data_IF_665178379106
#
_entry.id   IF_665178379106
#
_cell.length_a   1.000
_cell.length_b   1.000
_cell.length_c   1.000
_cell.angle_alpha   90.00
_cell.angle_beta   90.00
_cell.angle_gamma   90.00
#
_symmetry.space_group_name_H-M   'P 1'
#
loop_
_entity.id
_entity.type
_entity.pdbx_description
1 polymer ?
#
# COMPACT_ATOMS: atom_id res chain seq x y z
N UNK A 1 10.05 -11.74 19.99
CA UNK A 1 9.10 -11.49 21.68
C UNK A 1 9.49 -13.06 22.28
N UNK A 2 8.88 -13.96 21.17
CA UNK A 2 9.26 -15.55 21.48
C UNK A 2 10.77 -15.96 22.45
N UNK A 3 11.97 -15.42 22.08
CA UNK A 3 13.13 -15.78 22.07
C UNK A 3 13.13 -14.62 23.37
N UNK A 4 13.00 -14.01 23.95
CA UNK A 4 12.49 -12.84 25.55
C UNK A 4 11.58 -13.09 26.49
N UNK A 5 10.60 -14.07 25.50
CA UNK A 5 9.56 -14.71 26.87
C UNK A 5 8.64 -13.60 27.07
N UNK A 6 8.32 -12.80 26.63
CA UNK A 6 7.25 -11.58 26.22
C UNK A 6 6.19 -11.87 26.01
N UNK A 7 5.26 -11.75 26.68
CA UNK A 7 3.80 -11.91 26.73
C UNK A 7 3.26 -11.58 25.72
N UNK A 8 3.31 -10.33 25.10
CA UNK A 8 2.77 -9.52 24.34
C UNK A 8 2.58 -9.92 22.71
N UNK A 9 1.42 -9.51 22.46
CA UNK A 9 1.00 -9.98 21.09
C UNK A 9 2.13 -9.64 20.08
N UNK A 10 2.98 -10.09 19.02
CA UNK A 10 3.46 -9.03 17.57
C UNK A 10 1.68 -8.56 16.86
N UNK A 11 2.14 -8.19 16.85
CA UNK A 11 0.56 -7.51 15.50
C UNK A 11 1.53 -6.07 14.67
N UNK A 12 1.44 -6.61 13.13
CA UNK A 12 1.91 -5.76 12.11
C UNK A 12 0.80 -5.46 11.22
N UNK A 13 1.10 -3.96 10.97
CA UNK A 13 -0.10 -3.38 9.96
C UNK A 13 1.35 -3.55 8.82
N UNK A 14 0.02 -4.57 7.53
CA UNK A 14 0.68 -4.66 6.44
C UNK A 14 -0.53 -3.88 5.22
N UNK A 15 -1.31 -2.76 5.79
CA UNK A 15 -2.10 -2.09 4.72
C UNK A 15 -1.63 -1.62 3.29
N UNK A 16 -0.34 -1.27 3.62
CA UNK A 16 0.47 -1.00 1.99
C UNK A 16 1.29 -2.17 1.54
N UNK A 17 1.77 -3.35 2.54
CA UNK A 17 3.05 -4.34 1.97
C UNK A 17 1.86 -5.17 1.16
N UNK A 18 0.78 -6.02 1.92
CA UNK A 18 -0.07 -7.03 1.56
C UNK A 18 0.08 -6.93 0.10
N UNK A 19 0.33 -8.58 -1.02
CA UNK A 19 0.32 -8.22 -1.89
C UNK A 19 1.37 -7.45 -2.79
N UNK A 20 2.13 -6.71 -2.07
CA UNK A 20 3.56 -5.62 -2.79
C UNK A 20 4.88 -6.65 -2.69
N UNK A 21 4.67 -6.77 -1.37
CA UNK A 21 6.09 -7.21 -0.32
C UNK A 21 5.73 -8.57 0.08
N UNK A 22 6.63 -9.51 0.04
CA UNK A 22 6.85 -10.86 0.44
C UNK A 22 6.51 -10.81 2.16
N UNK A 23 5.45 -11.47 2.39
CA UNK A 23 4.97 -11.09 3.70
C UNK A 23 4.14 -12.28 3.94
N UNK A 24 4.86 -13.56 5.77
CA UNK A 24 4.33 -14.37 5.84
C UNK A 24 4.27 -14.50 7.50
N UNK A 25 2.68 -14.57 7.84
CA UNK A 25 1.79 -14.59 9.02
C UNK A 25 2.62 -15.58 9.80
N UNK A 26 2.42 -17.06 9.27
CA UNK A 26 2.74 -17.98 10.04
C UNK A 26 3.91 -18.25 10.54
N UNK A 27 5.00 -18.65 9.20
CA UNK A 27 6.16 -18.43 9.52
C UNK A 27 6.77 -17.75 10.13
N UNK A 28 6.55 -16.23 10.17
CA UNK A 28 7.57 -15.29 11.20
C UNK A 28 6.93 -15.50 12.62
N UNK A 29 5.49 -16.18 13.04
CA UNK A 29 5.03 -16.11 14.23
C UNK A 29 4.88 -14.56 14.43
N UNK A 30 3.78 -14.13 13.56
CA UNK A 30 3.09 -12.80 13.84
C UNK A 30 1.39 -13.50 14.48
N UNK A 31 0.76 -12.96 15.66
CA UNK A 31 -0.41 -13.14 16.01
C UNK A 31 -1.16 -12.20 15.66
N UNK A 32 -1.19 -10.92 14.68
CA UNK A 32 -2.30 -10.54 14.18
C UNK A 32 -1.17 -9.42 12.95
N UNK A 33 -2.14 -9.90 11.92
CA UNK A 33 -2.09 -8.99 11.15
C UNK A 33 -3.20 -8.23 10.25
N UNK A 34 -3.48 -6.45 10.37
CA UNK A 34 -4.37 -6.02 9.67
C UNK A 34 -4.07 -5.50 8.54
N UNK A 35 -4.77 -5.81 7.51
CA UNK A 35 -4.80 -5.31 6.04
C UNK A 35 -6.04 -4.51 5.48
N UNK A 36 -5.78 -3.96 4.53
CA UNK A 36 -7.47 -3.29 3.69
C UNK A 36 -7.10 -3.36 2.51
N UNK A 37 -8.20 -3.25 1.63
CA UNK A 37 -8.65 -3.05 -0.04
C UNK A 37 -7.96 -2.92 -1.00
N UNK A 38 -7.60 -1.48 0.12
CA UNK A 38 -7.31 -0.38 -1.32
C UNK A 38 -5.73 -0.01 -1.46
N UNK A 39 -4.69 -0.93 -1.46
CA UNK A 39 -3.40 -1.08 -1.84
C UNK A 39 -2.80 -2.34 -2.71
N UNK A 40 -2.53 -3.24 -2.22
CA UNK A 40 -1.91 -4.31 -2.99
C UNK A 40 -2.89 -5.11 -3.56
N UNK A 41 -3.97 -5.42 -3.10
CA UNK A 41 -5.42 -5.74 -3.75
C UNK A 41 -6.15 -5.05 -4.66
N UNK A 42 -5.66 -3.74 -4.99
CA UNK A 42 -6.25 -3.51 -6.31
C UNK A 42 -7.38 -2.82 -6.02
N UNK A 43 -8.50 -2.61 -5.08
CA UNK A 43 -9.43 -2.32 -4.74
C UNK A 43 -9.76 -1.02 -4.39
N UNK A 44 -11.53 -0.54 -4.28
CA UNK A 44 -11.58 0.72 -3.37
C UNK A 44 -11.48 0.32 -2.33
N UNK A 45 -11.23 1.37 -1.32
CA UNK A 45 -11.27 0.89 0.48
C UNK A 45 -12.78 0.85 0.29
N UNK A 46 -12.53 0.15 1.83
CA UNK A 46 -13.90 -0.62 2.04
C UNK A 46 -14.20 -1.89 2.75
N UNK A 47 -13.15 -2.69 2.43
CA UNK A 47 -12.69 -4.07 3.35
C UNK A 47 -11.77 -3.93 4.21
N UNK A 48 -11.82 -4.62 5.17
CA UNK A 48 -10.24 -4.84 6.56
C UNK A 48 -10.15 -6.57 6.43
N UNK A 49 -9.14 -6.84 6.38
CA UNK A 49 -8.43 -8.60 6.31
C UNK A 49 -8.05 -8.23 8.06
N UNK A 50 -8.12 -9.60 8.58
CA UNK A 50 -7.46 -9.52 9.55
C UNK A 50 -7.09 -11.33 9.62
N UNK A 51 -5.14 -11.39 9.83
CA UNK A 51 -5.21 -12.80 9.96
C UNK A 51 -4.99 -12.94 11.64
N UNK A 52 -4.65 -13.75 12.34
CA UNK A 52 -5.19 -14.32 13.35
C UNK A 52 -4.56 -15.34 13.96
N UNK A 53 -3.37 -15.30 14.92
CA UNK A 53 -2.95 -16.52 15.65
C UNK A 53 -3.74 -17.22 16.35
N UNK A 54 -3.66 -18.53 16.49
CA UNK A 54 -4.76 -19.25 17.68
C UNK A 54 -4.20 -18.24 19.24
N UNK A 55 -3.34 -18.19 19.44
CA UNK A 55 -2.89 -17.22 20.51
C UNK A 55 -3.84 -16.23 20.79
N UNK A 56 -4.12 -15.18 19.70
CA UNK A 56 -4.56 -13.84 19.53
C UNK A 56 -6.41 -14.21 19.56
N UNK A 57 -6.30 -15.18 19.11
CA UNK A 57 -7.91 -15.50 19.29
C UNK A 57 -8.22 -15.55 20.71
N UNK A 58 -7.50 -16.63 21.40
CA UNK A 58 -7.32 -17.05 22.73
C UNK A 58 -7.79 -15.83 23.44
N UNK A 59 -6.31 -14.80 23.21
CA UNK A 59 -6.34 -13.71 24.32
C UNK A 59 -7.74 -13.06 24.42
N UNK A 60 -8.25 -13.03 22.83
CA UNK A 60 -9.59 -12.06 22.29
C UNK A 60 -10.75 -12.40 23.03
N UNK A 61 -10.66 -13.55 23.76
CA UNK A 61 -11.64 -14.00 24.35
C UNK A 61 -12.24 -13.24 26.04
N UNK A 62 -10.82 -12.81 26.60
CA UNK A 62 -10.66 -12.40 28.22
C UNK A 62 -11.26 -10.52 27.81
N UNK A 63 -10.76 -10.00 26.61
CA UNK A 63 -10.74 -8.69 25.87
C UNK A 63 -11.73 -8.18 26.99
N UNK A 64 -11.21 -6.51 27.97
CA UNK A 64 -12.63 -6.10 28.59
C UNK A 64 -13.29 -5.09 27.85
N UNK A 65 -12.81 -4.41 26.56
CA UNK A 65 -13.45 -3.76 26.10
C UNK A 65 -14.74 -4.25 25.41
N UNK A 66 -15.61 -3.39 25.08
CA UNK A 66 -17.21 -3.73 23.67
C UNK A 66 -16.27 -3.65 23.13
N UNK A 67 -16.87 -4.61 22.22
CA UNK A 67 -16.57 -4.68 20.42
C UNK A 67 -17.31 -4.07 19.25
N UNK A 68 -18.36 -5.37 19.80
CA UNK A 68 -19.54 -5.22 18.91
C UNK A 68 -19.16 -5.56 17.12
N UNK A 69 -19.21 -4.59 16.14
CA UNK A 69 -18.80 -4.70 15.24
C UNK A 69 -17.65 -5.74 15.15
N UNK A 70 -16.57 -4.88 15.76
CA UNK A 70 -14.96 -5.11 15.94
C UNK A 70 -14.93 -6.86 16.65
N UNK A 71 -16.19 -7.62 17.00
CA UNK A 71 -15.45 -8.64 17.80
C UNK A 71 -15.11 -9.93 16.80
N UNK A 72 -14.10 -10.66 16.98
CA UNK A 72 -13.52 -11.22 16.28
C UNK A 72 -13.82 -12.44 16.35
N UNK A 73 -15.00 -12.65 17.50
CA UNK A 73 -15.51 -14.09 18.11
C UNK A 73 -16.73 -14.43 16.98
N UNK A 74 -17.58 -13.16 17.22
CA UNK A 74 -18.57 -12.81 16.19
C UNK A 74 -18.25 -13.50 14.67
N UNK A 75 -17.45 -12.65 14.18
CA UNK A 75 -17.18 -12.60 12.85
C UNK A 75 -16.69 -14.25 12.16
N UNK A 76 -15.51 -14.83 13.86
CA UNK A 76 -15.25 -15.99 12.89
C UNK A 76 -16.93 -17.10 13.10
N UNK A 77 -17.32 -17.15 14.39
CA UNK A 77 -18.61 -18.01 13.76
C UNK A 77 -19.52 -17.73 12.69
N UNK A 78 -19.94 -16.59 12.34
CA UNK A 78 -20.36 -16.21 11.18
C UNK A 78 -19.54 -16.79 10.01
N UNK A 79 -18.22 -16.66 10.02
CA UNK A 79 -17.61 -17.21 8.59
C UNK A 79 -17.15 -18.52 8.61
N UNK A 80 -17.57 -19.27 9.60
CA UNK A 80 -17.65 -20.25 9.39
C UNK A 80 -18.53 -21.16 8.89
N UNK A 81 -19.81 -20.57 8.92
CA UNK A 81 -21.43 -21.13 8.05
C UNK A 81 -21.20 -20.39 6.58
N UNK A 82 -19.94 -19.61 6.25
CA UNK A 82 -20.07 -18.43 5.15
C UNK A 82 -20.64 -17.16 4.99
N UNK A 83 -21.15 -16.77 6.36
CA UNK A 83 -22.12 -15.77 6.18
C UNK A 83 -20.81 -14.20 6.86
N UNK A 84 -21.19 -13.28 6.97
CA UNK A 84 -21.31 -12.49 8.34
C UNK A 84 -21.95 -11.60 9.03
N UNK A 85 -21.57 -11.06 10.18
CA UNK A 85 -22.52 -11.38 11.57
C UNK A 85 -23.27 -9.82 11.08
N UNK A 86 -22.71 -9.05 9.65
CA UNK A 86 -23.33 -8.00 9.26
C UNK A 86 -23.11 -7.84 8.31
N UNK A 87 -24.23 -6.82 7.27
CA UNK A 87 -24.27 -6.75 6.24
C UNK A 87 -22.98 -6.49 5.40
N UNK A 88 -22.26 -7.11 4.74
CA UNK A 88 -21.03 -7.38 3.99
C UNK A 88 -20.89 -5.99 2.69
N UNK A 89 -20.37 -5.87 2.60
CA UNK A 89 -19.89 -4.77 0.97
C UNK A 89 -19.82 -5.79 0.26
N UNK A 90 -20.84 -6.66 -0.29
CA UNK A 90 -20.73 -7.91 -1.78
C UNK A 90 -19.68 -7.23 -2.34
N UNK A 91 -20.20 -5.71 -3.23
CA UNK A 91 -19.53 -5.18 -4.49
C UNK A 91 -18.30 -5.36 -4.61
N UNK A 92 -17.37 -5.24 -3.40
CA UNK A 92 -15.82 -5.35 -3.02
C UNK A 92 -15.59 -6.90 -2.91
N UNK A 93 -16.71 -7.81 -2.70
CA UNK A 93 -16.38 -9.01 -2.68
C UNK A 93 -16.10 -9.72 -3.69
N UNK A 94 -16.87 -9.48 -4.66
CA UNK A 94 -16.64 -9.78 -5.86
C UNK A 94 -15.44 -9.47 -6.73
N UNK A 95 -15.08 -8.33 -6.36
CA UNK A 95 -13.35 -7.42 -6.61
C UNK A 95 -12.65 -8.33 -6.15
N UNK A 96 -12.68 -8.12 -4.78
CA UNK A 96 -12.24 -9.14 -4.00
C UNK A 96 -11.38 -10.61 -4.84
N UNK A 97 -12.78 -11.36 -5.42
CA UNK A 97 -12.14 -12.29 -5.77
C UNK A 97 -11.45 -12.46 -7.02
N UNK A 98 -11.53 -11.13 -8.11
CA UNK A 98 -11.18 -10.30 -9.23
C UNK A 98 -9.25 -10.43 -8.95
N UNK A 99 -9.74 -9.41 -7.73
CA UNK A 99 -8.09 -9.08 -7.73
C UNK A 99 -7.02 -10.28 -7.05
N UNK A 100 -7.91 -11.46 -6.12
CA UNK A 100 -6.86 -12.80 -5.89
C UNK A 100 -6.69 -13.30 -7.18
N UNK A 101 -7.18 -13.33 -8.25
CA UNK A 101 -7.41 -14.53 -9.30
C UNK A 101 -6.37 -13.85 -10.12
N UNK A 102 -6.48 -12.32 -10.21
CA UNK A 102 -5.21 -11.58 -11.17
C UNK A 102 -3.59 -11.67 -10.27
N UNK A 103 -3.91 -11.96 -9.29
CA UNK A 103 -2.01 -11.90 -8.57
C UNK A 103 -1.78 -13.68 -8.67
N UNK A 104 -3.06 -14.66 -8.66
CA UNK A 104 -2.63 -16.10 -8.85
C UNK A 104 -1.77 -16.36 -9.92
N UNK A 105 -2.65 -15.40 -11.03
CA UNK A 105 -2.74 -15.73 -12.56
C UNK A 105 -1.19 -14.96 -12.43
N UNK A 106 -0.48 -14.12 -12.01
CA UNK A 106 0.53 -13.23 -12.23
C UNK A 106 1.90 -14.20 -11.41
N UNK A 107 1.28 -14.69 -10.08
CA UNK A 107 2.30 -15.50 -9.36
C UNK A 107 3.00 -14.83 -8.42
N UNK A 108 3.01 -14.83 -7.00
CA UNK A 108 2.86 -13.86 -6.24
C UNK A 108 4.49 -13.45 -6.44
N UNK A 109 5.37 -13.97 -6.63
CA UNK A 109 7.18 -13.77 -6.47
C UNK A 109 7.18 -12.88 -8.33
N UNK A 110 6.39 -12.94 -8.64
CA UNK A 110 6.23 -12.12 -10.30
C UNK A 110 5.72 -11.11 -9.72
N UNK A 111 4.68 -11.06 -8.97
CA UNK A 111 4.16 -9.37 -8.14
C UNK A 111 5.21 -8.83 -7.61
N UNK A 112 5.57 -9.47 -6.94
CA UNK A 112 6.49 -8.91 -5.72
C UNK A 112 8.16 -8.29 -6.68
N UNK A 113 7.98 -9.12 -7.63
CA UNK A 113 9.60 -8.29 -8.71
C UNK A 113 9.14 -7.40 -9.37
N UNK A 114 7.94 -7.57 -9.63
CA UNK A 114 7.08 -6.26 -10.24
C UNK A 114 7.32 -5.38 -9.51
N UNK A 115 6.75 -5.28 -8.39
CA UNK A 115 7.02 -3.84 -7.14
C UNK A 115 8.51 -3.23 -6.85
N UNK A 116 8.75 -4.05 -7.08
CA UNK A 116 10.59 -4.13 -6.70
C UNK A 116 11.20 -2.99 -7.59
N UNK A 117 10.94 -4.16 -9.40
CA UNK A 117 11.23 -2.88 -10.31
C UNK A 117 10.91 -1.75 -10.36
N UNK A 118 9.67 -1.40 -10.12
CA UNK A 118 8.83 -0.06 -10.32
C UNK A 118 8.79 0.95 -9.30
N UNK A 119 9.51 0.50 -8.12
CA UNK A 119 10.57 0.93 -6.83
C UNK A 119 11.46 1.15 -7.16
N UNK A 120 12.37 0.77 -7.90
CA UNK A 120 13.54 1.33 -7.89
C UNK A 120 14.15 2.06 -9.38
N UNK A 121 13.04 1.65 -10.23
CA UNK A 121 12.80 2.51 -11.33
C UNK A 121 12.67 3.99 -11.15
N UNK A 122 11.31 4.12 -9.91
CA UNK A 122 11.02 4.98 -9.61
C UNK A 122 11.80 6.09 -8.80
N UNK A 123 12.71 5.52 -7.80
CA UNK A 123 13.51 5.97 -6.69
C UNK A 123 15.24 6.49 -7.90
N UNK A 124 15.51 5.80 -8.81
CA UNK A 124 16.47 5.89 -10.31
C UNK A 124 16.16 7.49 -10.60
N UNK A 125 14.27 7.52 -10.96
CA UNK A 125 13.87 8.85 -11.61
C UNK A 125 14.06 9.86 -10.53
N UNK A 126 13.66 10.04 -9.50
CA UNK A 126 13.86 11.22 -8.25
C UNK A 126 15.70 11.11 -8.51
N UNK A 127 16.03 10.43 -8.52
CA UNK A 127 17.74 11.09 -7.91
C UNK A 127 18.54 11.72 -9.35
N UNK A 128 17.94 10.73 -10.64
CA UNK A 128 18.17 11.84 -11.64
C UNK A 128 17.26 13.00 -11.91
N UNK A 129 16.33 13.34 -11.20
CA UNK A 129 15.81 15.16 -10.80
C UNK A 129 16.57 15.64 -10.06
N UNK A 130 17.44 15.17 -9.21
CA UNK A 130 18.26 15.87 -8.54
C UNK A 130 17.69 15.80 -7.05
N UNK A 131 16.53 14.92 -7.11
CA UNK A 131 15.82 15.12 -5.49
C UNK A 131 15.95 13.89 -5.28
N UNK A 132 15.87 14.07 -3.11
CA UNK A 132 16.26 12.95 -2.26
C UNK A 132 15.17 12.18 -1.75
N UNK A 133 15.01 10.80 -1.78
CA UNK A 133 14.25 9.93 -0.91
C UNK A 133 14.35 10.33 0.62
N UNK A 134 13.00 10.45 0.78
CA UNK A 134 12.97 10.49 2.29
C UNK A 134 13.52 9.07 3.39
N UNK A 135 13.67 8.20 2.98
CA UNK A 135 14.20 6.86 3.57
C UNK A 135 15.61 7.38 3.39
N UNK A 136 16.45 7.21 4.60
CA UNK A 136 17.82 7.45 4.41
C UNK A 136 18.45 5.96 3.77
N UNK A 137 17.57 5.01 4.45
CA UNK A 137 18.52 3.28 4.35
C UNK A 137 18.25 2.69 3.76
N UNK A 138 18.62 2.20 2.30
CA UNK A 138 17.95 1.39 1.39
C UNK A 138 17.62 0.24 1.50
N UNK A 139 18.07 -0.44 2.45
CA UNK A 139 17.45 -1.63 2.76
C UNK A 139 16.00 -1.69 3.46
N UNK A 140 15.91 0.01 3.92
CA UNK A 140 14.34 0.05 4.29
C UNK A 140 13.34 0.70 3.74
N UNK A 141 13.89 0.36 2.15
CA UNK A 141 12.80 1.09 0.75
C UNK A 141 11.83 0.04 0.71
N UNK A 142 10.43 0.79 1.03
CA UNK A 142 9.37 0.41 0.26
C UNK A 142 9.62 -0.32 -1.61
N UNK A 143 8.84 -0.93 -1.51
CA UNK A 143 8.44 -1.76 -2.84
C UNK A 143 7.04 -1.32 -3.42
N UNK A 144 6.39 -0.48 -2.40
CA UNK A 144 4.79 0.36 -2.46
C UNK A 144 4.72 1.74 -2.91
N UNK A 145 5.77 2.44 -2.33
CA UNK A 145 6.02 3.93 -2.15
C UNK A 145 7.26 4.62 -1.79
N UNK A 146 7.28 5.53 -2.90
CA UNK A 146 8.36 6.57 -2.53
C UNK A 146 8.52 7.80 -1.96
N UNK A 147 8.86 8.18 -1.17
CA UNK A 147 8.33 9.64 -0.07
C UNK A 147 9.84 10.52 -0.75
N UNK A 148 9.29 11.65 -1.47
CA UNK A 148 10.11 12.45 -1.92
C UNK A 148 10.59 13.67 -0.82
N UNK A 149 11.75 14.35 -0.63
CA UNK A 149 12.13 15.59 -0.41
C UNK A 149 12.13 16.63 -1.23
N UNK A 150 11.73 17.35 -1.10
CA UNK A 150 11.97 18.93 -1.87
C UNK A 150 13.00 19.85 -1.22
N UNK A 151 13.74 20.14 -1.71
CA UNK A 151 14.70 21.51 -1.37
C UNK A 151 14.10 22.11 -0.61
N UNK A 152 14.88 22.87 0.40
CA UNK A 152 14.49 24.06 1.21
C UNK A 152 13.68 25.26 0.41
N UNK A 153 13.05 25.80 0.40
CA UNK A 153 12.78 26.96 0.17
C UNK A 153 11.12 26.40 -0.83
N UNK A 154 11.10 25.33 -1.32
CA UNK A 154 10.16 24.84 -2.02
C UNK A 154 8.47 24.04 -1.42
N UNK A 155 7.58 24.33 -2.00
CA UNK A 155 6.63 23.67 -0.94
C UNK A 155 6.13 22.59 -2.20
N UNK A 156 6.28 21.30 -1.64
CA UNK A 156 5.34 19.73 -2.26
C UNK A 156 3.96 20.17 -2.19
N UNK A 157 2.80 20.60 -1.35
CA UNK A 157 1.88 20.67 -2.23
C UNK A 157 1.63 21.63 -3.20
N UNK A 158 2.34 22.61 -3.11
CA UNK A 158 2.34 23.53 -4.75
C UNK A 158 2.98 22.48 -5.81
N UNK A 159 4.28 21.90 -5.86
CA UNK A 159 4.49 21.38 -6.80
C UNK A 159 3.47 19.95 -7.13
N UNK A 160 2.91 19.63 -6.12
CA UNK A 160 2.01 18.63 -6.59
C UNK A 160 0.34 19.05 -7.37
N UNK A 161 0.18 20.39 -7.08
CA UNK A 161 -1.17 21.31 -7.75
C UNK A 161 -0.63 21.12 -9.21
N UNK A 162 0.23 21.47 -9.35
CA UNK A 162 1.43 21.89 -10.21
C UNK A 162 1.62 20.73 -11.52
N UNK A 163 1.72 19.55 -11.09
CA UNK A 163 1.61 18.21 -11.56
C UNK A 163 0.23 18.11 -12.02
N UNK A 164 -0.16 18.05 -10.94
CA UNK A 164 -1.98 17.44 -11.40
C UNK A 164 -2.49 18.49 -12.53
N UNK A 165 -2.36 19.78 -12.81
CA UNK A 165 -3.07 20.58 -13.42
C UNK A 165 -2.51 20.35 -14.92
N UNK A 166 -1.02 19.96 -14.80
CA UNK A 166 -0.16 20.14 -16.16
C UNK A 166 0.27 19.18 -16.91
N UNK A 167 -0.38 17.34 -15.69
CA UNK A 167 0.02 16.27 -16.29
C UNK A 167 -1.27 15.28 -15.96
N UNK A 168 -2.47 15.29 -15.46
CA UNK A 168 -3.41 15.54 -14.68
C UNK A 168 -2.87 13.74 -14.11
N UNK A 169 -1.90 13.86 -13.37
CA UNK A 169 -1.25 12.83 -12.15
C UNK A 169 -1.14 12.89 -10.88
N UNK A 170 -1.94 12.73 -10.06
CA UNK A 170 -2.37 12.68 -8.48
C UNK A 170 -1.20 12.00 -8.03
N UNK A 171 -0.27 12.61 -7.31
CA UNK A 171 0.79 12.30 -6.18
C UNK A 171 0.29 12.74 -5.04
N UNK A 172 0.58 11.90 -3.94
CA UNK A 172 0.17 11.50 -2.18
C UNK A 172 1.05 13.17 -2.11
N UNK A 173 0.19 13.44 -0.60
CA UNK A 173 0.86 14.55 0.04
C UNK A 173 1.77 14.15 1.28
N UNK A 174 2.58 14.85 2.02
CA UNK A 174 3.44 14.68 3.30
C UNK A 174 2.12 14.88 4.20
N UNK A 175 2.57 13.90 5.30
CA UNK A 175 1.40 13.87 6.39
C UNK A 175 2.30 14.39 7.47
N UNK A 176 1.03 14.60 8.61
CA UNK A 176 1.62 15.66 9.73
C UNK A 176 2.81 16.34 9.67
N UNK A 177 4.09 16.37 10.19
CA UNK A 177 5.19 16.87 10.30
C UNK A 177 6.01 17.25 8.85
N UNK A 178 5.41 16.03 7.75
CA UNK A 178 6.06 16.23 6.32
C UNK A 178 5.32 16.92 5.78
N UNK A 179 4.12 17.67 6.01
CA UNK A 179 3.07 18.10 5.30
C UNK A 179 4.10 19.27 4.22
N UNK A 180 3.91 19.20 3.38
CA UNK A 180 4.30 20.68 2.57
C UNK A 180 5.70 20.29 2.04
N UNK A 181 6.00 19.35 2.74
CA UNK A 181 8.00 19.30 2.74
C UNK A 181 8.19 18.26 1.66
N UNK A 182 7.26 17.04 1.25
CA UNK A 182 7.31 15.45 0.92
C UNK A 182 5.68 15.26 -0.08
N UNK A 183 6.46 15.10 -1.12
CA UNK A 183 5.74 14.13 -2.33
C UNK A 183 5.70 12.88 -1.60
N UNK A 184 4.88 11.96 -2.39
CA UNK A 184 4.97 10.57 -2.68
C UNK A 184 4.55 10.40 -3.38
N UNK A 185 4.91 9.12 -4.51
CA UNK A 185 4.96 8.43 -5.34
C UNK A 185 4.13 6.94 -5.05
N UNK A 186 3.22 6.97 -4.99
CA UNK A 186 2.46 5.30 -5.02
C UNK A 186 2.84 4.67 -6.67
N UNK A 187 3.51 3.36 -6.31
CA UNK A 187 3.43 2.46 -7.38
C UNK A 187 3.49 0.55 -7.21
N UNK A 188 2.04 0.72 -6.73
CA UNK A 188 2.02 -0.47 -6.07
C UNK A 188 0.07 -0.90 -6.65
N UNK A 189 -0.25 -2.29 -6.71
CA UNK A 189 -1.49 -2.92 -7.16
C UNK A 189 -1.20 -3.43 -8.69
N UNK A 190 -2.00 -3.05 -9.27
CA UNK A 190 -1.92 -3.10 -10.82
C UNK A 190 -1.30 -1.86 -11.02
N UNK A 191 -0.05 -1.58 -10.92
CA UNK A 191 0.56 -0.69 -11.70
C UNK A 191 1.24 -1.46 -12.66
N UNK A 192 1.96 -0.97 -13.59
CA UNK A 192 2.78 -1.68 -14.87
C UNK A 192 3.11 -0.65 -15.15
N UNK A 193 4.34 -1.36 -16.46
CA UNK A 193 5.69 0.07 -16.94
C UNK A 193 4.62 0.50 -17.79
N UNK A 194 3.86 0.62 -18.39
CA UNK A 194 2.82 2.27 -19.13
C UNK A 194 2.86 2.69 -18.16
N UNK A 195 2.36 2.88 -16.84
CA UNK A 195 2.31 4.11 -15.90
C UNK A 195 3.02 4.45 -15.71
N UNK A 196 4.19 3.32 -15.48
CA UNK A 196 5.63 4.07 -15.04
C UNK A 196 6.12 5.17 -16.22
N UNK A 197 6.09 4.57 -17.42
CA UNK A 197 6.74 5.04 -18.42
C UNK A 197 6.28 6.92 -18.60
N UNK A 198 4.94 6.85 -19.01
CA UNK A 198 4.18 8.10 -18.62
C UNK A 198 3.99 8.87 -17.76
N UNK A 199 5.08 8.78 -16.71
CA UNK A 199 5.38 9.88 -15.57
C UNK A 199 5.95 10.92 -16.65
N UNK A 200 5.80 12.23 -15.96
CA UNK A 200 5.74 12.99 -16.63
C UNK A 200 7.33 13.65 -16.23
N UNK A 201 8.14 13.19 -17.54
CA UNK A 201 9.52 13.77 -17.05
C UNK A 201 9.85 15.68 -18.21
N UNK A 202 11.25 15.88 -17.97
CA UNK A 202 11.43 17.50 -18.50
C UNK A 202 11.33 16.96 -20.33
N UNK A 203 11.43 15.93 -20.78
CA UNK A 203 11.30 15.76 -22.01
C UNK A 203 9.75 15.47 -22.64
N UNK A 204 8.84 15.92 -22.18
CA UNK A 204 7.52 15.12 -22.55
C UNK A 204 7.02 16.91 -22.62
N UNK A 205 7.65 17.76 -22.25
CA UNK A 205 7.24 19.25 -22.39
C UNK A 205 7.77 20.15 -24.03
N UNK A 206 8.54 19.09 -24.56
CA UNK A 206 8.90 19.46 -25.99
C UNK A 206 8.01 18.70 -26.52
N UNK A 207 7.64 17.46 -26.48
CA UNK A 207 6.44 16.57 -27.12
C UNK A 207 5.13 17.58 -27.44
N UNK A 208 4.56 18.35 -26.03
CA UNK A 208 3.09 18.68 -26.13
C UNK A 208 3.27 20.58 -26.70
N UNK A 209 4.48 20.93 -27.62
CA UNK A 209 4.42 21.98 -28.21
C UNK A 209 4.56 21.70 -29.76
N UNK A 210 4.63 20.70 -30.20
CA UNK A 210 4.48 20.13 -31.83
C UNK A 210 2.78 20.73 -31.98
N UNK A 211 2.73 22.20 -32.89
CA UNK A 211 1.32 22.03 -33.38
C UNK A 211 0.60 21.11 -34.16
N UNK A 212 -0.08 20.55 -33.70
CA UNK A 212 -0.96 19.61 -34.85
C UNK A 212 -0.84 20.01 -36.08
N UNK A 213 -0.49 20.00 -37.03
CA UNK A 213 -0.19 19.87 -37.95
C UNK A 213 -1.31 19.80 -38.81
N UNK A 214 -2.49 21.02 -39.29
CA UNK A 214 -2.93 20.64 -40.13
C UNK A 214 -3.43 20.12 -40.96
#
# INVERSE_FOLDING_TARGET
MNAAGHEALLMVDTISSLASIDYRHDEWGVDVTVSGSQKGLMLPPGLSFNALSERAIEESKTGGMRRSYWDWQDQIAANASGAFPFTPATNLLYGLKEAIDMLHEEGLDNVFARHNRHAEATRQAVQAWGLEVLCEEPKNYSSSLTAVLLPEGHNADAFRATVLDNFDMSLGNGLSKLAGKVFRIGHLGDFNDCLLYTSPSPRDRQKSRMPSSA
#
